data_IF_709884615987
#
_entry.id   IF_709884615987
#
_cell.length_a   1.000
_cell.length_b   1.000
_cell.length_c   1.000
_cell.angle_alpha   90.00
_cell.angle_beta   90.00
_cell.angle_gamma   90.00
#
_symmetry.space_group_name_H-M   'P 1'
#
loop_
_entity.id
_entity.type
_entity.pdbx_description
1 polymer ?
#
# COMPACT_ATOMS: atom_id res chain seq x y z
N UNK A 1 -22.61 1.84 -6.33
CA UNK A 1 -21.76 2.91 -6.84
C UNK A 1 -20.58 2.65 -7.13
N UNK A 2 -19.80 3.61 -8.36
CA UNK A 2 -19.09 3.47 -8.80
C UNK A 2 -18.29 5.09 -8.85
N UNK A 3 -17.45 5.04 -8.21
CA UNK A 3 -16.68 6.19 -8.33
C UNK A 3 -14.85 6.12 -8.35
N UNK A 4 -14.38 7.47 -8.49
CA UNK A 4 -12.97 7.39 -8.48
C UNK A 4 -12.48 8.08 -7.44
N UNK A 5 -11.58 8.04 -6.80
CA UNK A 5 -10.89 8.87 -5.58
C UNK A 5 -9.63 9.93 -6.24
N UNK A 6 -9.83 11.03 -6.32
CA UNK A 6 -8.81 12.31 -6.21
C UNK A 6 -8.57 12.67 -4.66
N UNK A 7 -7.47 12.14 -4.30
CA UNK A 7 -6.61 12.52 -2.74
C UNK A 7 -6.07 14.00 -3.02
N UNK A 8 -5.80 14.34 -4.19
CA UNK A 8 -5.33 15.89 -4.17
C UNK A 8 -6.33 17.01 -4.15
N UNK A 9 -7.65 16.97 -4.10
CA UNK A 9 -8.77 18.01 -3.68
C UNK A 9 -8.76 18.41 -2.29
N UNK A 10 -8.82 17.31 -1.32
CA UNK A 10 -8.68 17.54 0.19
C UNK A 10 -7.02 17.93 0.73
N UNK A 11 -6.62 18.70 0.38
CA UNK A 11 -5.06 19.12 1.00
C UNK A 11 -5.78 20.48 1.12
N UNK A 12 -5.74 20.42 2.34
CA UNK A 12 -5.21 22.09 2.98
C UNK A 12 -4.25 22.19 2.78
N UNK A 13 -3.35 23.62 1.99
CA UNK A 13 -2.06 23.66 2.08
C UNK A 13 -2.14 24.47 3.33
N UNK A 14 -0.30 23.40 3.76
CA UNK A 14 0.14 23.40 4.91
C UNK A 14 0.06 25.21 5.69
N UNK A 15 -0.25 25.24 6.57
CA UNK A 15 -0.34 27.21 7.08
C UNK A 15 0.89 27.46 7.46
N UNK A 16 1.79 26.66 7.64
CA UNK A 16 3.45 26.69 7.89
C UNK A 16 4.13 25.62 8.46
N UNK A 17 5.12 26.24 7.94
CA UNK A 17 6.48 24.88 8.24
C UNK A 17 7.09 25.42 10.01
N UNK A 18 6.51 24.15 10.25
CA UNK A 18 6.48 24.27 12.06
C UNK A 18 7.53 23.79 12.76
N UNK A 19 8.64 22.96 11.93
CA UNK A 19 9.80 22.59 12.32
C UNK A 19 10.45 22.14 11.63
N UNK A 20 11.67 22.15 11.63
CA UNK A 20 13.13 22.25 10.81
C UNK A 20 13.85 21.01 11.40
N UNK A 21 14.46 20.03 10.70
CA UNK A 21 15.34 19.38 10.52
C UNK A 21 16.92 19.67 11.25
N UNK A 22 17.59 19.29 11.34
CA UNK A 22 19.08 19.48 12.15
C UNK A 22 19.51 20.12 10.92
N UNK A 23 20.37 21.28 10.83
CA UNK A 23 21.40 21.79 9.97
C UNK A 23 22.22 20.53 9.38
N UNK A 24 22.86 19.73 10.05
CA UNK A 24 23.95 18.61 10.17
C UNK A 24 22.75 17.19 9.82
N UNK A 25 22.88 16.90 8.74
CA UNK A 25 21.52 16.04 7.99
C UNK A 25 22.74 14.96 8.37
N UNK A 26 24.08 14.82 8.70
CA UNK A 26 25.37 13.93 8.24
C UNK A 26 25.39 13.08 6.66
N UNK A 27 25.27 11.74 7.00
CA UNK A 27 24.54 11.27 5.81
C UNK A 27 23.09 11.61 4.78
N UNK A 28 22.30 12.10 5.77
CA UNK A 28 21.16 12.09 5.02
C UNK A 28 19.87 12.14 6.42
N UNK A 29 18.83 11.00 5.92
CA UNK A 29 17.43 10.95 6.78
C UNK A 29 17.28 9.59 6.70
N UNK A 30 16.80 8.87 7.40
CA UNK A 30 16.46 7.62 7.12
C UNK A 30 14.86 7.68 7.54
N UNK A 31 13.97 6.66 6.75
CA UNK A 31 12.01 6.94 6.75
C UNK A 31 12.23 5.69 7.56
N UNK A 32 11.37 5.56 8.88
CA UNK A 32 10.72 4.23 8.98
C UNK A 32 9.25 4.36 8.73
N UNK A 33 9.08 2.98 7.67
CA UNK A 33 8.10 2.79 6.46
C UNK A 33 6.89 2.27 7.31
N UNK A 34 5.51 2.36 7.16
CA UNK A 34 4.79 1.34 7.75
C UNK A 34 5.09 -0.47 7.47
N UNK A 35 4.50 -1.14 8.13
CA UNK A 35 4.68 -2.63 8.48
C UNK A 35 3.90 -3.37 6.88
N UNK A 36 2.59 -2.42 6.52
CA UNK A 36 1.68 -3.19 5.54
C UNK A 36 2.13 -2.70 4.38
N UNK A 37 1.49 -3.90 3.58
CA UNK A 37 2.43 -2.82 1.90
C UNK A 37 1.12 -1.97 1.76
N UNK A 38 -0.18 -1.84 2.05
CA UNK A 38 -1.34 -0.85 1.36
C UNK A 38 -0.85 0.66 2.37
N UNK A 39 -0.24 0.58 3.53
CA UNK A 39 -0.56 1.34 4.12
C UNK A 39 1.65 2.06 3.61
N UNK A 40 2.25 1.57 3.12
CA UNK A 40 3.85 1.71 2.77
C UNK A 40 3.45 2.70 1.40
N UNK A 41 2.42 1.65 0.46
CA UNK A 41 1.98 2.58 -0.82
C UNK A 41 1.26 4.27 -0.35
N UNK A 42 0.60 3.77 0.53
CA UNK A 42 -0.52 5.19 0.64
C UNK A 42 0.64 6.62 1.37
N UNK A 43 1.80 5.88 1.98
CA UNK A 43 3.25 7.04 2.37
C UNK A 43 3.74 7.01 0.96
N UNK A 44 3.96 6.72 -0.21
CA UNK A 44 5.06 7.16 -1.11
C UNK A 44 4.85 8.59 -1.39
N UNK A 45 3.58 9.18 -1.12
CA UNK A 45 3.89 10.81 -1.96
C UNK A 45 4.83 11.16 -0.60
N UNK A 46 4.31 11.11 0.56
CA UNK A 46 5.45 11.78 1.87
C UNK A 46 7.04 11.51 1.26
N UNK A 47 7.16 9.76 1.23
CA UNK A 47 8.20 9.59 0.70
C UNK A 47 9.27 10.29 -0.06
N UNK A 48 8.46 10.73 -1.29
CA UNK A 48 9.20 11.04 -2.28
C UNK A 48 9.30 12.67 -2.03
N UNK A 49 8.41 13.29 -1.38
CA UNK A 49 9.08 15.17 -1.06
C UNK A 49 9.59 15.25 -0.32
N UNK A 50 10.12 14.05 0.80
CA UNK A 50 11.34 14.09 1.92
C UNK A 50 12.18 13.98 1.20
N UNK A 51 12.41 13.25 -0.31
CA UNK A 51 13.72 13.27 -1.23
C UNK A 51 13.82 14.37 -1.63
N UNK A 52 12.41 15.08 -2.09
CA UNK A 52 12.96 16.62 -2.84
C UNK A 52 13.06 17.32 -2.09
N UNK A 53 12.87 17.57 -1.11
CA UNK A 53 13.67 18.46 -0.10
C UNK A 53 14.84 18.01 0.65
N UNK A 54 15.47 17.32 0.20
CA UNK A 54 17.23 16.69 0.60
C UNK A 54 18.14 17.72 -0.56
N UNK A 55 19.40 18.55 -0.15
CA UNK A 55 20.38 18.79 -0.71
C UNK A 55 20.62 17.19 -1.20
N UNK A 56 21.21 17.36 -2.77
CA UNK A 56 21.49 16.17 -3.89
C UNK A 56 22.57 15.20 -3.02
N UNK A 57 23.58 15.65 -2.62
CA UNK A 57 24.28 14.82 -1.38
C UNK A 57 24.02 14.10 -0.65
N UNK A 58 22.88 14.30 0.10
CA UNK A 58 21.90 13.69 1.20
C UNK A 58 21.39 12.34 0.93
N UNK A 59 21.00 11.43 1.31
CA UNK A 59 20.74 10.15 0.72
C UNK A 59 18.91 10.21 1.66
N UNK A 60 18.49 9.33 1.11
CA UNK A 60 17.31 8.97 1.89
C UNK A 60 16.80 7.62 2.19
N UNK A 61 17.60 7.07 3.22
CA UNK A 61 17.44 5.89 3.54
C UNK A 61 15.83 5.00 4.06
N UNK A 62 15.55 3.83 3.85
CA UNK A 62 14.24 3.54 4.54
C UNK A 62 14.05 2.31 5.13
N UNK A 63 13.91 1.92 6.08
CA UNK A 63 13.53 0.97 7.13
C UNK A 63 11.89 0.40 7.03
N UNK A 64 12.08 -1.20 6.66
CA UNK A 64 10.80 -1.73 6.17
C UNK A 64 11.05 -3.31 7.01
N UNK A 65 9.52 -3.93 7.05
CA UNK A 65 9.85 -5.21 6.87
C UNK A 65 11.16 -5.76 5.28
N UNK A 66 11.96 -6.79 6.06
CA UNK A 66 12.77 -7.34 4.84
C UNK A 66 12.00 -7.42 3.30
N UNK A 67 10.70 -8.33 3.41
CA UNK A 67 9.71 -8.94 2.68
C UNK A 67 9.59 -7.63 1.36
N UNK A 68 9.47 -6.49 1.97
CA UNK A 68 9.58 -5.46 1.02
C UNK A 68 11.12 -4.84 0.66
N UNK A 69 12.04 -5.26 0.35
CA UNK A 69 13.19 -5.29 -0.16
C UNK A 69 13.28 -5.09 -2.06
N UNK A 70 12.36 -5.69 -2.35
CA UNK A 70 11.92 -5.42 -3.98
C UNK A 70 11.32 -4.55 -4.10
N UNK A 71 10.28 -4.14 -3.57
CA UNK A 71 9.54 -2.86 -3.84
C UNK A 71 10.36 -1.53 -3.76
N UNK A 72 11.39 -1.31 -2.40
CA UNK A 72 12.28 -0.04 -2.01
C UNK A 72 13.53 -0.43 -3.44
N UNK A 73 13.64 -1.48 -4.04
CA UNK A 73 14.84 -1.45 -4.81
C UNK A 73 14.35 -1.16 -6.47
N UNK A 74 13.04 -0.67 -6.92
CA UNK A 74 12.55 0.10 -7.93
C UNK A 74 12.36 1.21 -7.97
N UNK A 75 12.91 1.88 -6.98
CA UNK A 75 12.56 3.53 -6.58
C UNK A 75 13.91 3.62 -6.69
N UNK A 76 14.15 4.82 -7.65
CA UNK A 76 15.81 5.10 -8.00
C UNK A 76 15.97 6.45 -6.78
N UNK A 77 15.26 7.11 -6.28
CA UNK A 77 15.34 8.03 -5.52
C UNK A 77 15.45 7.29 -3.61
N UNK A 78 15.16 5.73 -3.58
CA UNK A 78 15.75 5.34 -2.30
C UNK A 78 17.28 4.92 -2.47
N UNK A 79 17.75 5.44 -1.08
CA UNK A 79 19.24 5.26 -1.65
C UNK A 79 19.68 4.42 -0.95
N UNK A 80 18.80 3.27 -0.11
CA UNK A 80 19.54 2.13 0.58
C UNK A 80 18.15 2.01 1.46
N UNK A 81 18.42 0.89 2.18
CA UNK A 81 17.34 -0.30 2.81
C UNK A 81 17.85 -0.98 3.69
N UNK A 82 17.26 -0.97 4.99
CA UNK A 82 17.22 -1.61 6.21
C UNK A 82 16.48 -2.22 6.54
N UNK A 83 16.06 -3.83 6.26
CA UNK A 83 14.80 -4.92 6.40
C UNK A 83 15.21 -5.05 7.91
N UNK A 84 13.83 -5.38 8.35
CA UNK A 84 13.80 -5.81 9.54
C UNK A 84 13.07 -7.06 9.32
N UNK A 85 13.80 -8.16 9.41
CA UNK A 85 13.14 -9.94 9.64
C UNK A 85 12.01 -10.21 10.84
N UNK A 86 11.73 -9.34 11.97
CA UNK A 86 10.95 -9.41 12.71
C UNK A 86 9.96 -8.10 13.10
N UNK A 87 9.57 -7.44 12.24
CA UNK A 87 9.16 -5.77 11.94
C UNK A 87 7.93 -5.47 13.77
N UNK A 88 7.85 -6.37 14.00
CA UNK A 88 6.91 -6.60 15.47
C UNK A 88 7.55 -6.62 16.43
N UNK A 89 9.03 -6.64 16.55
CA UNK A 89 9.65 -7.21 17.75
C UNK A 89 10.46 -6.52 17.96
N UNK A 90 11.46 -6.44 18.93
CA UNK A 90 12.82 -5.52 19.04
C UNK A 90 13.64 -5.98 17.89
N UNK A 91 14.20 -4.50 17.87
CA UNK A 91 15.30 -4.76 16.54
C UNK A 91 16.84 -5.78 17.27
N UNK A 92 16.61 -6.26 16.21
CA UNK A 92 18.47 -7.27 17.05
C UNK A 92 19.44 -6.44 16.81
N UNK A 93 20.78 -6.86 17.76
CA UNK A 93 21.74 -5.87 17.30
C UNK A 93 22.35 -5.46 15.85
N UNK A 94 22.10 -6.59 15.07
CA UNK A 94 22.25 -6.70 13.95
C UNK A 94 22.22 -5.36 12.86
N UNK A 95 20.10 -5.24 13.03
CA UNK A 95 19.89 -4.36 12.90
C UNK A 95 20.24 -3.11 13.29
N UNK A 96 20.17 -3.08 14.91
CA UNK A 96 20.37 -1.67 15.25
C UNK A 96 22.10 -1.38 14.52
N UNK A 97 23.05 -1.83 14.81
CA UNK A 97 24.39 -1.74 14.05
C UNK A 97 24.16 -1.34 12.50
N UNK A 98 23.45 -1.84 11.62
CA UNK A 98 23.29 -1.41 10.11
C UNK A 98 22.84 -0.45 10.10
N UNK A 99 21.53 0.10 10.81
CA UNK A 99 21.38 1.17 10.81
C UNK A 99 22.02 2.66 11.43
N UNK A 100 22.37 2.44 12.30
CA UNK A 100 23.94 3.02 12.35
C UNK A 100 25.05 3.02 11.47
N UNK A 101 25.31 2.61 10.95
CA UNK A 101 26.65 2.38 9.62
C UNK A 101 25.36 3.70 8.83
N UNK A 102 24.59 3.59 8.47
CA UNK A 102 23.99 4.73 7.56
C UNK A 102 24.80 6.19 8.00
N UNK A 103 24.88 6.92 9.53
CA UNK A 103 25.27 7.97 10.07
C UNK A 103 24.53 8.83 9.15
N UNK A 104 22.74 8.59 9.69
CA UNK A 104 21.82 9.79 9.19
C UNK A 104 21.71 10.51 10.53
N UNK A 105 21.69 11.93 10.31
CA UNK A 105 21.35 13.07 11.29
C UNK A 105 19.68 13.20 11.61
N UNK A 106 18.95 12.24 10.51
CA UNK A 106 17.23 12.71 11.23
C UNK A 106 16.52 11.29 10.92
N UNK A 107 15.85 11.10 11.81
CA UNK A 107 14.54 9.79 11.33
C UNK A 107 13.21 10.26 11.58
N UNK A 108 12.43 9.75 10.69
CA UNK A 108 11.27 10.00 10.15
C UNK A 108 10.57 9.08 10.33
N UNK A 109 9.56 8.76 11.31
CA UNK A 109 8.62 7.46 11.32
C UNK A 109 6.69 7.67 11.26
N UNK A 110 6.97 7.06 9.75
CA UNK A 110 5.61 7.07 9.03
C UNK A 110 4.69 6.36 9.66
N UNK A 111 5.16 5.26 10.74
CA UNK A 111 4.34 4.16 11.52
C UNK A 111 3.91 4.55 13.02
N UNK A 112 3.06 4.22 13.87
CA UNK A 112 2.32 4.98 14.77
C UNK A 112 3.30 3.73 16.09
N UNK A 113 4.50 3.17 16.02
CA UNK A 113 5.41 2.30 16.96
C UNK A 113 5.90 3.15 17.68
N UNK A 114 5.89 2.91 19.69
CA UNK A 114 6.83 3.67 20.43
C UNK A 114 8.11 2.62 20.25
N UNK A 115 8.08 0.89 20.11
CA UNK A 115 8.96 0.45 19.71
C UNK A 115 10.24 0.86 18.48
N UNK A 116 9.81 1.02 17.66
CA UNK A 116 10.49 1.68 16.35
C UNK A 116 11.32 2.81 16.74
N UNK A 117 10.79 3.97 17.12
CA UNK A 117 10.96 4.66 17.98
C UNK A 117 12.32 4.96 18.75
N UNK A 118 12.03 4.40 19.67
CA UNK A 118 13.04 3.66 20.98
C UNK A 118 14.55 3.11 20.07
N UNK A 119 14.36 2.43 18.90
CA UNK A 119 14.88 1.52 18.39
C UNK A 119 15.87 2.46 17.58
N UNK A 120 15.13 3.02 17.06
CA UNK A 120 15.75 4.45 16.05
C UNK A 120 16.60 5.08 17.10
N UNK A 121 16.46 5.23 18.40
CA UNK A 121 16.90 6.21 19.48
C UNK A 121 18.53 5.58 19.61
N UNK A 122 18.53 4.41 19.79
CA UNK A 122 19.50 3.41 19.92
C UNK A 122 20.50 2.97 19.05
N UNK A 123 19.89 3.27 18.20
CA UNK A 123 20.91 2.78 16.91
C UNK A 123 21.61 4.34 16.68
N UNK A 124 21.32 5.55 17.47
CA UNK A 124 22.26 6.73 17.40
C UNK A 124 21.57 7.84 16.69
N UNK A 125 20.33 7.84 16.21
CA UNK A 125 19.89 8.69 15.45
C UNK A 125 19.55 10.36 16.42
N UNK A 126 20.02 11.25 15.84
CA UNK A 126 19.60 12.18 16.93
C UNK A 126 18.33 12.76 17.23
N UNK A 127 17.72 12.77 16.17
CA UNK A 127 16.22 13.74 15.66
C UNK A 127 15.89 12.68 15.23
N UNK A 128 14.57 12.59 15.87
CA UNK A 128 13.28 12.01 15.65
C UNK A 128 12.18 12.67 15.20
N UNK A 129 11.46 12.13 14.22
CA UNK A 129 10.15 12.93 13.73
C UNK A 129 9.24 11.98 13.60
N UNK A 130 7.57 11.99 14.30
CA UNK A 130 6.93 11.21 14.24
C UNK A 130 5.59 11.93 14.67
N UNK A 131 4.42 11.28 14.77
CA UNK A 131 3.45 11.71 15.45
C UNK A 131 3.40 11.45 16.64
N UNK A 132 2.42 12.38 16.84
CA UNK A 132 2.53 12.18 19.14
C UNK A 132 1.87 10.93 19.69
N UNK A 133 1.09 9.80 19.00
CA UNK A 133 0.58 8.78 19.49
C UNK A 133 1.30 7.74 20.28
N UNK A 134 0.74 7.05 20.81
CA UNK A 134 1.11 5.84 21.47
C UNK A 134 2.65 6.16 22.85
N UNK A 135 2.56 7.33 23.22
CA UNK A 135 3.43 7.72 24.46
C UNK A 135 5.00 8.06 23.35
N UNK A 136 5.42 8.58 22.15
CA UNK A 136 6.05 8.32 21.60
C UNK A 136 7.00 10.00 21.82
N UNK A 137 6.43 11.04 22.48
CA UNK A 137 6.61 12.12 22.92
C UNK A 137 8.17 12.05 23.66
N UNK A 138 8.12 10.91 24.31
CA UNK A 138 9.18 10.48 24.93
C UNK A 138 10.23 10.30 24.65
N UNK A 139 10.36 9.86 23.07
CA UNK A 139 11.68 9.37 22.13
C UNK A 139 11.71 10.55 21.13
N UNK A 140 10.76 11.00 20.84
CA UNK A 140 10.62 12.17 19.37
C UNK A 140 11.48 13.31 19.80
N UNK A 141 12.10 13.90 19.12
CA UNK A 141 12.55 15.09 19.08
C UNK A 141 11.43 16.17 19.16
N UNK A 142 10.93 16.20 17.88
CA UNK A 142 9.35 16.59 17.66
C UNK A 142 8.32 15.58 17.43
N UNK A 143 6.73 15.95 18.01
CA UNK A 143 5.82 14.88 17.68
C UNK A 143 4.75 15.60 16.76
N UNK A 144 3.78 15.39 16.08
CA UNK A 144 3.03 16.03 15.34
C UNK A 144 1.71 15.25 16.03
N UNK A 145 0.83 16.34 16.21
CA UNK A 145 -0.38 16.13 16.19
C UNK A 145 -1.18 16.36 15.52
N UNK A 146 -2.14 15.02 15.11
CA UNK A 146 -3.44 15.42 14.44
C UNK A 146 -4.30 15.90 14.69
N UNK A 147 -5.16 16.72 13.75
CA UNK A 147 -6.40 16.85 14.71
C UNK A 147 -7.48 15.49 15.22
N UNK A 148 -8.01 15.69 15.63
CA UNK A 148 -9.57 14.81 16.48
C UNK A 148 -10.05 14.15 15.48
N UNK A 149 -10.37 13.19 15.07
CA UNK A 149 -10.63 12.46 14.36
C UNK A 149 -12.25 13.14 14.22
N UNK A 150 -13.42 13.45 13.31
CA UNK A 150 -14.74 13.83 13.16
C UNK A 150 -15.36 12.96 14.26
N UNK A 151 -16.61 13.14 14.84
CA UNK A 151 -17.33 12.11 15.55
C UNK A 151 -18.29 11.43 14.32
N UNK A 152 -18.49 12.54 12.89
CA UNK A 152 -18.92 11.85 11.61
C UNK A 152 -17.73 11.72 10.86
N UNK A 153 -18.02 9.83 11.03
CA UNK A 153 -16.96 9.03 10.19
C UNK A 153 -16.33 9.10 8.13
N UNK A 154 -17.66 9.75 8.19
CA UNK A 154 -17.37 10.36 6.84
C UNK A 154 -16.86 11.49 6.26
N UNK A 155 -15.81 12.58 6.91
CA UNK A 155 -15.36 13.10 6.75
C UNK A 155 -13.60 12.96 6.88
N UNK A 156 -13.55 11.74 6.95
CA UNK A 156 -11.89 11.17 7.26
C UNK A 156 -11.21 11.82 6.41
N UNK A 157 -9.69 12.54 6.29
CA UNK A 157 -8.80 12.69 5.41
C UNK A 157 -8.11 11.72 4.78
N UNK A 158 -7.53 11.25 3.65
CA UNK A 158 -6.90 9.99 3.05
C UNK A 158 -6.10 9.96 4.47
N UNK A 159 -5.64 8.54 4.67
CA UNK A 159 -3.82 8.18 5.35
C UNK A 159 -2.80 8.89 4.19
N UNK A 160 -2.72 9.35 3.79
CA UNK A 160 -1.43 9.50 2.64
C UNK A 160 -1.38 10.77 3.13
N UNK A 161 -2.46 11.61 2.75
CA UNK A 161 -2.71 12.82 3.39
C UNK A 161 -1.96 13.15 4.85
N UNK A 162 -2.49 12.66 5.89
CA UNK A 162 -1.69 12.98 6.75
C UNK A 162 -0.20 13.00 6.95
N UNK A 163 0.25 11.86 6.01
CA UNK A 163 1.69 11.92 6.32
C UNK A 163 2.62 12.87 5.77
N UNK A 164 1.48 13.44 4.46
CA UNK A 164 2.26 14.57 3.48
C UNK A 164 2.05 15.62 4.30
N UNK A 165 0.79 15.65 5.45
CA UNK A 165 0.99 17.36 6.40
C UNK A 165 2.21 17.04 7.70
N UNK A 166 2.47 15.85 7.46
CA UNK A 166 3.47 15.23 8.62
C UNK A 166 4.95 15.93 7.69
N UNK A 167 5.15 16.12 6.45
CA UNK A 167 6.75 16.45 5.63
C UNK A 167 6.53 17.34 5.53
N UNK A 168 5.17 18.12 5.01
CA UNK A 168 5.13 19.58 4.93
C UNK A 168 5.33 20.59 5.68
N UNK A 169 5.06 20.15 7.27
CA UNK A 169 5.54 21.01 8.51
C UNK A 169 6.85 20.70 9.00
N UNK A 170 7.56 19.58 8.19
CA UNK A 170 9.33 19.50 8.06
C UNK A 170 9.06 20.11 6.80
N UNK A 171 8.73 20.82 5.90
CA UNK A 171 9.63 22.04 5.00
C UNK A 171 9.51 20.91 3.61
N UNK A 172 9.18 20.28 3.54
CA UNK A 172 8.76 19.72 2.43
C UNK A 172 7.82 19.98 0.96
N UNK A 173 8.68 20.17 0.07
CA UNK A 173 7.28 20.85 -0.88
C UNK A 173 6.08 20.36 -1.28
N UNK A 174 5.05 20.96 -2.13
CA UNK A 174 3.69 20.44 -2.13
C UNK A 174 4.34 19.46 -2.93
N UNK A 175 3.06 18.25 -3.23
CA UNK A 175 3.38 17.13 -3.72
C UNK A 175 2.15 17.43 -5.02
N UNK A 176 2.63 17.09 -6.39
CA UNK A 176 1.92 17.39 -7.65
C UNK A 176 1.31 16.59 -8.27
N UNK A 177 0.85 15.61 -7.41
CA UNK A 177 -0.23 14.44 -7.52
C UNK A 177 0.50 13.23 -8.19
N UNK A 178 1.90 13.40 -8.59
CA UNK A 178 2.52 11.89 -9.18
C UNK A 178 3.00 11.48 -8.26
N UNK A 179 2.40 9.85 -8.81
CA UNK A 179 3.58 9.04 -8.46
C UNK A 179 4.76 8.54 -8.02
N UNK A 180 5.80 7.85 -7.63
CA UNK A 180 7.04 7.86 -8.17
C UNK A 180 7.19 6.53 -9.26
N UNK A 181 8.27 6.46 -10.58
CA UNK A 181 8.31 5.56 -11.57
C UNK A 181 9.12 4.70 -10.66
N UNK A 182 8.75 3.70 -10.97
CA UNK A 182 8.98 2.25 -10.41
C UNK A 182 9.87 1.58 -11.46
N UNK A 183 11.17 1.64 -11.54
CA UNK A 183 12.20 0.44 -12.66
C UNK A 183 12.41 -0.74 -11.98
N UNK A 184 11.47 -1.43 -12.69
CA UNK A 184 11.65 -3.09 -12.67
C UNK A 184 12.36 -3.55 -13.16
N UNK A 185 13.46 -3.94 -12.17
CA UNK A 185 14.63 -4.81 -12.88
C UNK A 185 14.49 -6.30 -13.49
N UNK A 186 13.45 -6.65 -13.22
CA UNK A 186 13.11 -8.44 -13.22
C UNK A 186 12.58 -8.52 -14.87
N UNK A 187 13.31 -9.53 -15.25
CA UNK A 187 13.14 -9.56 -17.03
C UNK A 187 11.86 -10.74 -16.67
N UNK A 188 10.92 -10.75 -17.35
CA UNK A 188 9.74 -12.26 -17.72
C UNK A 188 10.43 -13.14 -17.83
N UNK A 189 10.98 -13.26 -18.53
CA UNK A 189 12.16 -14.69 -18.70
C UNK A 189 12.85 -15.03 -17.53
N UNK A 190 12.90 -14.46 -16.37
CA UNK A 190 13.46 -15.07 -15.11
C UNK A 190 12.29 -15.32 -14.22
N UNK A 191 11.12 -15.04 -14.56
CA UNK A 191 9.99 -15.66 -13.68
C UNK A 191 9.72 -16.92 -13.75
N UNK A 192 9.13 -17.54 -12.80
CA UNK A 192 8.49 -19.01 -13.08
C UNK A 192 7.76 -19.17 -14.05
N UNK A 193 7.36 -19.96 -14.37
CA UNK A 193 6.95 -20.16 -16.03
C UNK A 193 5.75 -20.02 -15.92
N UNK A 194 4.90 -20.00 -15.22
CA UNK A 194 3.08 -19.72 -15.06
C UNK A 194 2.87 -18.02 -14.34
N UNK A 195 3.87 -17.59 -14.04
CA UNK A 195 3.83 -16.49 -14.10
C UNK A 195 4.82 -15.42 -15.35
N UNK A 196 5.43 -15.91 -15.91
CA UNK A 196 5.67 -15.45 -17.23
C UNK A 196 5.12 -15.76 -18.03
N UNK A 197 4.36 -16.84 -18.33
CA UNK A 197 3.26 -16.87 -19.50
C UNK A 197 1.92 -16.38 -19.11
N UNK A 198 1.69 -15.70 -17.86
CA UNK A 198 0.98 -14.84 -17.53
C UNK A 198 0.76 -13.21 -17.91
N UNK A 199 2.36 -12.87 -17.95
CA UNK A 199 2.78 -11.67 -18.31
C UNK A 199 3.21 -11.14 -19.95
N UNK A 200 3.26 -12.46 -20.68
CA UNK A 200 3.28 -12.56 -22.20
C UNK A 200 1.81 -12.45 -22.61
N UNK A 201 0.97 -12.76 -21.77
CA UNK A 201 -0.79 -12.36 -22.60
C UNK A 201 -1.04 -11.14 -22.76
N UNK A 202 -1.77 -10.48 -23.74
CA UNK A 202 -1.80 -9.04 -23.73
C UNK A 202 -3.01 -8.82 -22.98
N UNK A 203 -4.26 -9.89 -22.88
CA UNK A 203 -5.01 -9.81 -22.33
C UNK A 203 -5.54 -10.37 -21.14
N UNK A 204 -4.32 -9.79 -20.15
CA UNK A 204 -4.21 -10.47 -18.27
C UNK A 204 -5.02 -9.58 -17.80
N UNK A 205 -5.86 -10.07 -16.64
CA UNK A 205 -6.64 -9.87 -15.62
C UNK A 205 -5.98 -10.50 -14.51
N UNK A 206 -5.44 -9.30 -13.29
CA UNK A 206 -4.94 -9.89 -12.32
C UNK A 206 -6.06 -9.76 -11.12
N UNK A 207 -6.86 -10.79 -10.66
CA UNK A 207 -7.28 -11.23 -9.37
C UNK A 207 -6.86 -11.16 -7.51
N UNK A 208 -6.84 -10.41 -7.14
CA UNK A 208 -6.63 -10.16 -5.72
C UNK A 208 -7.79 -10.95 -4.60
N UNK A 209 -8.64 -11.77 -4.52
CA UNK A 209 -9.84 -12.24 -3.95
C UNK A 209 -9.42 -11.91 -2.14
N UNK A 210 -8.16 -11.82 -1.73
CA UNK A 210 -7.37 -11.56 -0.46
C UNK A 210 -8.05 -10.56 0.54
N UNK A 211 -8.00 -10.73 1.42
CA UNK A 211 -7.83 -9.23 2.14
C UNK A 211 -7.40 -9.32 3.99
N UNK A 212 -6.28 -9.15 4.13
CA UNK A 212 -5.22 -9.50 5.02
C UNK A 212 -5.66 -9.03 6.47
N UNK A 213 -6.32 -7.81 6.22
CA UNK A 213 -6.90 -7.42 7.44
C UNK A 213 -8.45 -7.92 8.12
N UNK A 214 -9.10 -8.81 7.24
CA UNK A 214 -10.25 -9.36 7.97
C UNK A 214 -11.08 -9.99 6.53
N UNK A 215 -12.03 -11.20 7.27
CA UNK A 215 -13.00 -11.55 6.19
C UNK A 215 -14.06 -10.57 5.89
N UNK A 216 -14.25 -9.58 7.16
CA UNK A 216 -15.40 -8.69 6.29
C UNK A 216 -14.78 -7.78 5.27
N UNK A 217 -13.79 -7.64 4.51
CA UNK A 217 -13.47 -7.08 3.50
C UNK A 217 -13.22 -8.16 2.58
N UNK A 218 -13.95 -9.33 2.51
CA UNK A 218 -13.99 -10.73 1.22
C UNK A 218 -15.11 -10.28 0.49
N UNK A 219 -15.04 -9.74 -0.34
CA UNK A 219 -15.83 -9.94 -1.31
C UNK A 219 -16.19 -11.28 -2.06
N UNK A 220 -17.30 -12.13 -2.24
CA UNK A 220 -17.78 -13.77 -2.03
C UNK A 220 -16.35 -14.18 -3.41
N UNK A 221 -16.32 -14.95 -3.10
CA UNK A 221 -15.35 -16.47 -4.10
C UNK A 221 -16.11 -16.34 -5.35
N UNK A 222 -17.40 -16.87 -5.32
CA UNK A 222 -18.09 -17.05 -6.11
C UNK A 222 -18.31 -15.86 -7.24
N UNK A 223 -17.98 -14.70 -6.79
CA UNK A 223 -17.92 -13.71 -7.90
C UNK A 223 -17.24 -12.94 -8.14
N UNK A 224 -16.14 -13.42 -7.33
CA UNK A 224 -15.00 -13.11 -8.36
C UNK A 224 -15.03 -14.35 -9.20
N UNK A 225 -15.09 -15.53 -9.10
CA UNK A 225 -15.04 -16.25 -9.99
C UNK A 225 -16.58 -16.28 -11.38
N UNK A 226 -17.07 -15.42 -11.25
CA UNK A 226 -17.87 -15.29 -12.60
C UNK A 226 -17.26 -13.98 -13.28
N UNK A 227 -16.34 -12.85 -12.61
CA UNK A 227 -15.66 -12.06 -13.24
C UNK A 227 -14.64 -12.43 -14.22
N UNK A 228 -13.55 -14.13 -13.22
CA UNK A 228 -12.98 -14.52 -14.11
C UNK A 228 -13.55 -15.20 -15.48
N UNK A 229 -14.12 -15.83 -15.23
CA UNK A 229 -15.48 -16.78 -16.13
C UNK A 229 -15.75 -15.87 -17.32
N UNK A 230 -15.76 -14.49 -17.08
CA UNK A 230 -16.64 -13.19 -18.18
C UNK A 230 -15.10 -13.36 -18.84
N UNK A 231 -14.38 -13.15 -17.90
CA UNK A 231 -13.01 -12.40 -18.76
C UNK A 231 -12.76 -13.15 -20.19
N UNK A 232 -12.39 -14.33 -19.05
CA UNK A 232 -11.93 -15.57 -20.35
C UNK A 232 -12.80 -15.78 -21.55
N UNK A 233 -14.13 -15.84 -21.47
CA UNK A 233 -14.74 -15.44 -22.43
C UNK A 233 -15.13 -14.73 -23.27
N UNK A 234 -14.61 -13.52 -22.89
CA UNK A 234 -13.70 -12.13 -24.10
C UNK A 234 -12.52 -12.89 -24.38
N UNK A 235 -11.54 -14.18 -24.34
CA UNK A 235 -10.43 -14.32 -24.75
C UNK A 235 -9.23 -13.76 -24.12
N UNK A 236 -9.43 -13.06 -22.93
CA UNK A 236 -8.31 -12.98 -21.42
C UNK A 236 -7.83 -14.02 -20.86
N UNK A 237 -6.63 -14.00 -20.11
CA UNK A 237 -6.31 -15.16 -19.47
C UNK A 237 -6.55 -14.25 -18.16
N UNK A 238 -6.57 -15.09 -16.60
CA UNK A 238 -6.54 -14.40 -15.40
C UNK A 238 -5.68 -15.38 -14.25
N UNK A 239 -4.75 -14.70 -13.78
CA UNK A 239 -4.01 -14.76 -12.60
C UNK A 239 -4.49 -14.19 -11.22
N UNK A 240 -4.69 -15.19 -10.30
CA UNK A 240 -5.06 -15.16 -9.11
C UNK A 240 -3.57 -15.05 -8.53
N UNK A 241 -4.19 -14.10 -7.59
CA UNK A 241 -2.95 -13.84 -6.81
C UNK A 241 -3.34 -13.49 -5.08
N UNK A 242 -1.92 -13.97 -4.45
CA UNK A 242 -2.43 -13.17 -2.80
C UNK A 242 -1.00 -14.05 -2.03
N UNK A 243 -1.16 -13.68 -0.64
CA UNK A 243 -0.91 -14.38 0.30
C UNK A 243 -0.69 -16.22 0.36
N UNK A 244 0.46 -16.84 0.65
CA UNK A 244 -0.10 -17.83 1.37
C UNK A 244 -1.41 -18.56 2.01
N UNK A 245 -1.77 -17.18 3.19
CA UNK A 245 -2.40 -17.55 3.64
C UNK A 245 -3.64 -17.19 3.23
N UNK A 246 -4.32 -17.33 2.10
CA UNK A 246 -5.38 -16.98 0.80
C UNK A 246 -5.45 -18.00 0.41
N UNK A 247 -4.74 -18.68 0.01
CA UNK A 247 -4.17 -19.91 -0.65
C UNK A 247 -5.66 -20.63 -1.04
N UNK A 248 -6.48 -21.12 0.12
CA UNK A 248 -8.19 -21.78 0.25
C UNK A 248 -9.17 -20.54 -0.60
N UNK A 249 -8.74 -19.74 -0.56
CA UNK A 249 -9.82 -18.35 -1.04
C UNK A 249 -9.26 -18.40 -2.66
N UNK A 250 -8.16 -18.50 -3.24
CA UNK A 250 -7.78 -18.49 -4.52
C UNK A 250 -8.27 -19.70 -5.70
N UNK A 251 -8.15 -21.21 -4.65
CA UNK A 251 -8.82 -22.50 -4.93
C UNK A 251 -10.24 -22.19 -5.48
N UNK A 252 -11.01 -21.44 -4.37
CA UNK A 252 -12.37 -21.40 -4.65
C UNK A 252 -12.85 -20.47 -5.76
N UNK A 253 -12.08 -19.58 -6.09
CA UNK A 253 -11.99 -18.41 -6.87
C UNK A 253 -11.89 -19.69 -8.39
N UNK A 254 -11.03 -20.13 -8.88
CA UNK A 254 -10.36 -21.24 -9.86
C UNK A 254 -10.96 -22.47 -9.90
N UNK A 255 -12.22 -22.59 -9.09
CA UNK A 255 -12.44 -24.12 -9.15
C UNK A 255 -13.57 -23.96 -10.36
N UNK A 256 -13.61 -25.08 -11.17
CA UNK A 256 -14.28 -25.31 -12.36
C UNK A 256 -13.96 -24.04 -13.40
N UNK A 257 -13.39 -22.41 -13.12
CA UNK A 257 -12.93 -22.66 -14.16
C UNK A 257 -11.99 -22.84 -14.78
N UNK A 258 -11.39 -22.79 -16.47
CA UNK A 258 -11.04 -23.12 -17.26
C UNK A 258 -9.15 -23.10 -16.92
N UNK A 259 -8.81 -24.07 -16.65
CA UNK A 259 -7.37 -23.99 -16.37
C UNK A 259 -6.14 -23.61 -16.96
N UNK A 260 -6.06 -23.80 -18.36
CA UNK A 260 -5.27 -22.87 -19.27
C UNK A 260 -5.44 -21.48 -19.51
N UNK A 261 -6.63 -20.95 -18.97
CA UNK A 261 -6.90 -19.79 -19.01
C UNK A 261 -6.69 -18.58 -17.43
N UNK A 262 -6.98 -19.95 -16.44
CA UNK A 262 -7.20 -19.04 -14.71
C UNK A 262 -5.79 -19.90 -14.27
N UNK A 263 -5.16 -18.82 -14.08
CA UNK A 263 -3.49 -19.65 -13.37
C UNK A 263 -3.79 -19.07 -11.84
N UNK A 264 -3.56 -20.16 -10.93
CA UNK A 264 -3.71 -19.84 -9.23
C UNK A 264 -1.97 -19.36 -9.30
N UNK A 265 -1.73 -18.75 -8.93
CA UNK A 265 -0.54 -17.78 -8.71
C UNK A 265 -0.19 -17.53 -7.00
N UNK A 266 -1.15 -17.58 -6.23
CA UNK A 266 -1.78 -17.47 -4.65
C UNK A 266 -0.22 -17.89 -4.20
N UNK A 267 0.31 -17.07 -3.46
CA UNK A 267 1.28 -17.38 -2.29
C UNK A 267 2.55 -18.34 -3.11
N UNK A 268 2.87 -17.98 -4.62
CA UNK A 268 3.79 -18.45 -5.48
C UNK A 268 4.63 -17.81 -6.11
N UNK A 269 4.25 -16.27 -5.91
CA UNK A 269 4.87 -14.46 -6.40
C UNK A 269 5.74 -14.22 -5.66
N UNK A 270 7.20 -14.21 -5.54
CA UNK A 270 7.60 -12.92 -4.69
C UNK A 270 7.47 -11.48 -5.17
N UNK A 271 7.62 -10.39 -4.66
CA UNK A 271 7.34 -9.32 -4.67
C UNK A 271 7.66 -8.96 -5.77
N UNK A 272 8.97 -8.75 -6.37
CA UNK A 272 9.59 -8.08 -7.63
C UNK A 272 8.50 -9.11 -8.91
N UNK A 273 8.39 -10.50 -9.03
CA UNK A 273 7.27 -10.92 -9.93
C UNK A 273 5.76 -10.53 -9.77
N UNK A 274 5.14 -10.07 -8.40
CA UNK A 274 3.92 -9.69 -8.20
C UNK A 274 3.82 -8.12 -9.14
N UNK A 275 5.04 -7.71 -9.10
CA UNK A 275 5.24 -5.98 -9.17
C UNK A 275 5.21 -5.92 -11.10
N UNK A 276 5.73 -7.16 -11.65
CA UNK A 276 5.58 -7.40 -13.05
C UNK A 276 4.64 -7.50 -13.56
N UNK A 277 3.95 -9.04 -12.94
CA UNK A 277 2.47 -9.33 -13.45
C UNK A 277 1.56 -8.05 -13.41
N UNK A 278 1.59 -7.50 -12.15
CA UNK A 278 0.83 -6.24 -12.29
C UNK A 278 0.61 -5.51 -13.45
N UNK A 279 2.15 -4.96 -13.09
CA UNK A 279 2.23 -4.07 -14.58
C UNK A 279 2.32 -4.34 -16.03
N UNK A 280 2.39 -5.81 -16.23
CA UNK A 280 1.67 -6.79 -17.23
C UNK A 280 0.09 -6.81 -17.34
N UNK A 281 -0.34 -6.42 -16.22
CA UNK A 281 -1.98 -6.82 -16.79
C UNK A 281 -2.64 -5.41 -17.07
N UNK A 282 -3.66 -5.55 -17.93
CA UNK A 282 -4.56 -4.92 -18.22
C UNK A 282 -5.87 -4.25 -17.21
N UNK A 283 -5.93 -4.80 -16.51
CA UNK A 283 -6.75 -4.74 -15.32
C UNK A 283 -6.38 -5.12 -14.40
N UNK A 284 -6.84 -4.68 -12.94
CA UNK A 284 -6.74 -5.69 -11.52
C UNK A 284 -8.07 -5.26 -10.87
N UNK A 285 -8.65 -6.43 -10.48
CA UNK A 285 -9.68 -6.81 -9.73
C UNK A 285 -9.38 -7.25 -8.25
N UNK A 286 -9.60 -6.39 -7.04
CA UNK A 286 -8.91 -6.24 -6.02
C UNK A 286 -10.50 -6.03 -4.70
N UNK A 287 -10.40 -6.82 -3.81
CA UNK A 287 -10.71 -5.78 -2.40
C UNK A 287 -9.87 -4.86 -1.81
N UNK A 288 -10.01 -3.93 -0.63
CA UNK A 288 -9.33 -3.08 -0.26
C UNK A 288 -8.05 -3.74 0.65
N UNK A 289 -7.12 -4.08 -0.07
CA UNK A 289 -5.72 -4.80 -0.05
C UNK A 289 -4.85 -3.90 0.02
N UNK A 290 -3.24 -4.48 0.28
CA UNK A 290 -2.15 -4.24 -0.58
C UNK A 290 -1.71 -4.36 -1.67
N UNK A 291 -2.70 -5.08 -2.36
CA UNK A 291 -2.13 -5.73 -3.76
C UNK A 291 -3.00 -4.46 -4.68
N UNK A 292 -4.33 -4.08 -4.17
CA UNK A 292 -4.90 -2.84 -4.94
C UNK A 292 -4.24 -1.58 -5.14
N UNK A 293 -3.32 -1.49 -3.58
CA UNK A 293 -2.62 -0.03 -3.27
C UNK A 293 -1.13 -0.10 -4.96
N UNK A 294 -0.72 -1.73 -4.19
CA UNK A 294 0.77 -1.74 -5.53
C UNK A 294 0.05 -1.61 -6.74
N UNK A 295 -1.41 -2.20 -7.37
CA UNK A 295 -1.57 -2.24 -8.64
C UNK A 295 -1.86 -0.44 -9.15
N UNK A 296 -2.09 0.02 -8.20
CA UNK A 296 -2.61 1.90 -8.19
C UNK A 296 -1.10 2.40 -8.32
N UNK A 297 -0.40 2.09 -7.32
CA UNK A 297 0.85 2.52 -7.58
C UNK A 297 1.96 2.33 -8.67
N UNK A 298 1.64 1.15 -9.30
CA UNK A 298 2.29 0.66 -10.75
C UNK A 298 1.47 1.52 -11.64
N UNK A 299 0.94 2.27 -11.68
CA UNK A 299 -0.21 2.81 -12.82
C UNK A 299 -1.01 2.19 -13.50
N UNK A 300 -1.36 0.55 -13.14
CA UNK A 300 -2.25 -0.16 -13.33
C UNK A 300 -3.62 0.23 -13.53
N UNK A 301 -4.69 0.09 -14.57
CA UNK A 301 -5.94 0.48 -14.20
C UNK A 301 -6.13 -0.81 -13.48
N UNK A 302 -7.84 -0.22 -12.48
CA UNK A 302 -8.33 -1.40 -11.82
C UNK A 302 -9.49 -1.41 -10.95
N UNK A 303 -9.99 -2.41 -10.54
CA UNK A 303 -11.32 -2.16 -10.01
C UNK A 303 -11.47 -2.43 -8.48
N UNK A 304 -11.38 -2.02 -7.06
CA UNK A 304 -11.63 -1.88 -6.12
C UNK A 304 -12.99 -2.00 -5.49
N UNK A 305 -13.13 -3.44 -4.41
CA UNK A 305 -14.58 -3.65 -3.94
C UNK A 305 -14.18 -2.70 -2.62
N UNK A 306 -14.80 -2.51 -1.96
CA UNK A 306 -14.77 -1.60 -0.90
C UNK A 306 -16.17 -1.46 -0.04
N UNK A 307 -16.46 -2.61 1.27
CA UNK A 307 -17.02 -2.49 2.09
C UNK A 307 -17.46 -2.42 3.56
N UNK A 308 -16.74 -2.62 4.60
CA UNK A 308 -16.60 -2.50 6.00
C UNK A 308 -16.16 -1.10 6.19
N UNK A 309 -15.40 -0.94 5.09
CA UNK A 309 -14.15 0.43 4.83
C UNK A 309 -14.81 1.34 4.51
N UNK A 310 -13.96 3.04 4.86
CA UNK A 310 -14.15 3.84 4.20
C UNK A 310 -13.12 4.29 3.08
N UNK A 311 -13.67 3.79 1.41
CA UNK A 311 -12.61 3.89 0.72
C UNK A 311 -12.14 5.49 0.31
N UNK A 312 -12.95 6.63 0.62
CA UNK A 312 -12.30 8.14 1.30
C UNK A 312 -10.90 8.00 1.81
N UNK A 313 -11.05 7.03 3.15
CA UNK A 313 -10.01 7.24 3.98
C UNK A 313 -8.19 6.66 3.56
N UNK A 314 -8.70 5.34 2.56
CA UNK A 314 -8.01 4.40 2.51
C UNK A 314 -7.84 3.87 0.57
N UNK A 315 -8.78 4.50 0.06
CA UNK A 315 -8.89 4.27 -1.66
C UNK A 315 -7.57 4.15 -2.24
N UNK A 316 -6.85 3.19 -2.96
CA UNK A 316 -5.71 3.51 -4.03
C UNK A 316 -5.59 5.25 -4.63
N UNK A 317 -4.07 5.32 -4.59
CA UNK A 317 -3.86 6.74 -5.02
C UNK A 317 -3.50 6.43 -6.55
N UNK A 318 -4.86 6.42 -7.79
CA UNK A 318 -4.65 6.80 -8.76
C UNK A 318 -6.17 6.83 -9.65
N UNK A 319 -5.98 7.56 -10.46
CA UNK A 319 -7.50 8.10 -11.09
C UNK A 319 -7.56 6.91 -12.00
N UNK A 320 -7.06 6.02 -12.27
CA UNK A 320 -7.27 4.63 -12.77
C UNK A 320 -7.57 3.88 -12.36
N UNK A 321 -8.29 3.86 -11.12
CA UNK A 321 -8.84 2.75 -10.23
C UNK A 321 -10.54 3.33 -10.04
N UNK A 322 -11.06 2.52 -10.58
CA UNK A 322 -12.77 2.52 -10.00
C UNK A 322 -13.16 1.67 -8.92
N UNK A 323 -13.99 2.47 -7.57
CA UNK A 323 -13.91 1.97 -6.62
C UNK A 323 -15.78 1.66 -7.03
N UNK A 324 -16.27 0.06 -6.18
CA UNK A 324 -17.59 -0.17 -6.60
C UNK A 324 -17.74 -0.51 -5.11
N UNK A 325 -18.60 0.28 -4.46
CA UNK A 325 -19.33 0.23 -3.19
C UNK A 325 -20.74 0.31 -2.99
N UNK A 326 -21.19 -0.22 -1.79
CA UNK A 326 -22.21 0.00 -1.29
C UNK A 326 -23.12 0.75 -0.11
N UNK A 327 -23.92 1.46 0.12
CA UNK A 327 -24.16 1.92 1.20
C UNK A 327 -25.16 1.35 1.76
N UNK A 328 -24.56 0.47 3.14
CA UNK A 328 -25.74 0.09 4.40
C UNK A 328 -25.77 0.69 5.13
N UNK A 329 -26.53 0.66 5.98
CA UNK A 329 -27.17 1.48 7.47
C UNK A 329 -25.64 1.06 8.27
N UNK A 330 -25.08 -0.24 8.56
CA UNK A 330 -23.94 -0.40 9.23
C UNK A 330 -22.58 0.10 8.88
N UNK A 331 -22.50 0.78 7.50
CA UNK A 331 -21.17 1.12 6.92
C UNK A 331 -20.94 2.68 7.31
N UNK A 332 -19.88 2.42 7.34
CA UNK A 332 -18.36 1.68 7.12
C UNK A 332 -18.48 1.53 9.04
N UNK A 333 -18.14 0.05 9.13
CA UNK A 333 -17.89 -0.12 10.13
C UNK A 333 -16.98 -0.94 10.94
N UNK A 334 -15.84 -0.70 9.87
CA UNK A 334 -14.49 -1.05 10.68
C UNK A 334 -13.89 -2.56 11.04
N UNK A 335 -14.86 -3.61 11.13
CA UNK A 335 -14.55 -4.30 11.08
C UNK A 335 -13.74 -5.53 10.78
N UNK A 336 -13.14 -6.42 11.21
CA UNK A 336 -12.50 -7.75 10.75
C UNK A 336 -13.27 -9.14 10.43
N UNK A 337 -14.19 -8.98 11.20
CA UNK A 337 -15.37 -10.29 11.06
C UNK A 337 -16.91 -9.42 11.12
N UNK A 338 -17.48 -9.30 10.35
CA UNK A 338 -19.07 -9.23 10.14
C UNK A 338 -19.77 -9.16 11.21
N UNK A 339 -20.05 -8.82 12.31
CA UNK A 339 -20.61 -9.09 13.55
C UNK A 339 -22.39 -9.52 13.34
N UNK A 340 -22.72 -9.27 12.07
CA UNK A 340 -23.80 -9.98 12.10
C UNK A 340 -23.85 -11.28 10.75
N UNK A 341 -22.87 -11.77 10.77
CA UNK A 341 -22.52 -13.08 9.90
C UNK A 341 -22.82 -13.17 8.63
N UNK A 342 -23.30 -11.63 8.15
CA UNK A 342 -24.03 -11.45 6.91
C UNK A 342 -23.30 -10.24 6.34
N UNK A 343 -22.25 -9.75 5.63
CA UNK A 343 -21.37 -9.27 4.77
C UNK A 343 -22.46 -7.94 3.56
N UNK A 344 -23.56 -7.15 3.93
CA UNK A 344 -24.40 -7.13 2.70
C UNK A 344 -23.58 -6.20 2.16
N UNK A 345 -22.62 -5.43 3.03
CA UNK A 345 -21.87 -4.61 2.14
C UNK A 345 -20.52 -4.83 1.07
N UNK A 346 -20.56 -6.23 0.58
CA UNK A 346 -19.83 -7.06 -0.14
C UNK A 346 -20.62 -8.11 -0.75
N UNK A 347 -21.92 -8.35 -0.35
CA UNK A 347 -22.57 -9.18 -1.00
C UNK A 347 -23.64 -8.46 -2.07
N UNK A 348 -24.07 -7.45 -1.82
CA UNK A 348 -25.07 -6.37 -2.63
C UNK A 348 -24.30 -5.85 -3.46
N UNK A 349 -22.71 -5.75 -3.92
CA UNK A 349 -21.84 -5.60 -4.74
C UNK A 349 -21.81 -6.94 -6.03
N UNK A 350 -22.40 -6.70 -6.87
CA UNK A 350 -22.79 -7.31 -7.89
C UNK A 350 -21.50 -8.23 -8.88
N UNK A 351 -21.12 -9.08 -9.32
CA UNK A 351 -20.15 -9.31 -10.49
C UNK A 351 -20.59 -8.00 -11.69
N UNK A 352 -21.49 -8.34 -12.47
CA UNK A 352 -21.83 -7.42 -13.08
C UNK A 352 -21.82 -5.38 -12.58
N UNK A 353 -21.79 -5.28 -11.61
CA UNK A 353 -21.41 -4.27 -11.51
C UNK A 353 -19.73 -3.56 -11.63
N UNK A 354 -19.30 -4.64 -11.27
CA UNK A 354 -17.48 -5.44 -11.34
C UNK A 354 -17.22 -5.11 -12.97
N UNK A 355 -17.92 -6.08 -13.45
CA UNK A 355 -17.69 -6.27 -15.04
C UNK A 355 -17.70 -4.75 -15.68
N UNK A 356 -18.86 -4.48 -15.60
CA UNK A 356 -19.16 -2.70 -16.04
C UNK A 356 -18.08 -1.91 -16.11
N UNK A 357 -17.57 -2.04 -14.64
CA UNK A 357 -16.11 -1.10 -14.19
C UNK A 357 -15.38 -1.41 -14.76
N UNK A 358 -14.90 -2.59 -15.40
CA UNK A 358 -13.75 -3.36 -15.97
C UNK A 358 -13.71 -2.66 -17.61
N UNK A 359 -15.22 -2.20 -18.16
CA UNK A 359 -15.27 -2.69 -19.67
C UNK A 359 -15.79 -0.89 -20.17
N UNK A 360 -15.66 0.14 -18.85
CA UNK A 360 -15.76 1.59 -19.50
C UNK A 360 -13.90 1.88 -19.48
#
# INVERSE_FOLDING_TARGET
MITTLDIRKDYPAPEYRKYQLPDDLRNGIVVRMPNHLGDAMMALPALMQLKKMLAPELALFVIAPASQKALYATMPFVDGFAGLKKPHKMWSASELYNLRKMRCGAGILFNNSFRDAFCMKLAGIPALYGSDRRMRKLVLTKAFSYPPRPKNRAAEIHQGNRLLQMVYALGAPLWNGELPEFVIQKDIDSCAPNTAACCRHDKLLTIAPGAAYGAAKRWPDSYFKQVAEYWISQGGKVAIVGTPAEKEIAKLVAQGVDKDNCIDLCGKTPLDELMLLLKSSVTVVANDSGIMHLGAALGTSGVAVFGPTDHTATGPISPKWKLVCTEVDCGPCFKRVCPKNNPLCMKSITPEEVISAISE
#
